data_IF_413189535391
#
_entry.id   IF_413189535391
#
_cell.length_a   1.000
_cell.length_b   1.000
_cell.length_c   1.000
_cell.angle_alpha   90.00
_cell.angle_beta   90.00
_cell.angle_gamma   90.00
#
_symmetry.space_group_name_H-M   'P 1'
#
loop_
_entity.id
_entity.type
_entity.pdbx_description
1 polymer ?
#
# COMPACT_ATOMS: atom_id res chain seq x y z
N UNK A 1 -5.65 35.75 5.62
CA UNK A 1 -4.53 34.23 5.54
C UNK A 1 -3.35 34.98 4.24
N UNK A 2 -3.09 35.27 4.80
CA UNK A 2 -1.18 35.55 4.31
C UNK A 2 -0.29 34.88 3.77
N UNK A 3 -0.88 33.68 4.31
CA UNK A 3 0.70 32.20 4.46
C UNK A 3 0.05 30.98 4.18
N UNK A 4 -1.56 31.23 3.52
CA UNK A 4 -1.93 30.06 3.07
C UNK A 4 -1.63 29.82 1.64
N UNK A 5 -1.64 29.22 0.96
CA UNK A 5 -2.02 28.86 -0.63
C UNK A 5 -2.36 27.33 -0.95
N UNK A 6 -3.28 27.15 -1.76
CA UNK A 6 -4.36 26.62 -1.88
C UNK A 6 -4.01 26.08 -3.53
N UNK A 7 -3.32 24.10 -3.19
CA UNK A 7 -3.13 23.67 -4.88
C UNK A 7 -4.44 22.61 -4.96
N UNK A 8 -4.65 22.85 -6.07
CA UNK A 8 -5.70 21.69 -6.17
C UNK A 8 -5.60 21.03 -7.60
N UNK A 9 -5.00 19.60 -7.15
CA UNK A 9 -4.35 18.62 -7.83
C UNK A 9 -5.68 18.05 -8.98
N UNK A 10 -4.86 17.75 -10.34
CA UNK A 10 -5.53 17.98 -11.27
C UNK A 10 -7.05 16.94 -10.94
N UNK A 11 -8.23 16.91 -11.41
CA UNK A 11 -9.26 16.25 -10.82
C UNK A 11 -9.93 15.54 -11.87
N UNK A 12 -9.28 15.85 -13.27
CA UNK A 12 -10.10 15.51 -14.11
C UNK A 12 -10.61 14.31 -15.07
N UNK A 13 -11.35 13.79 -15.78
CA UNK A 13 -11.20 12.63 -16.44
C UNK A 13 -12.58 11.63 -15.16
N UNK A 14 -11.87 10.41 -15.15
CA UNK A 14 -12.19 9.15 -14.09
C UNK A 14 -11.59 9.46 -12.98
N UNK A 15 -11.23 10.67 -12.24
CA UNK A 15 -10.54 11.03 -10.90
C UNK A 15 -11.68 11.64 -10.48
N UNK A 16 -11.91 10.25 -9.30
CA UNK A 16 -13.19 10.66 -8.10
C UNK A 16 -13.06 11.51 -6.67
N UNK A 17 -11.75 11.65 -6.42
CA UNK A 17 -11.44 11.81 -4.86
C UNK A 17 -9.47 12.22 -4.93
N UNK A 18 -9.33 12.89 -4.37
CA UNK A 18 -8.06 12.77 -3.86
C UNK A 18 -7.95 12.44 -2.65
N UNK A 19 -7.40 11.58 -2.12
CA UNK A 19 -7.37 10.49 -0.57
C UNK A 19 -5.77 10.69 -0.15
N UNK A 20 -4.85 10.74 -0.66
CA UNK A 20 -3.14 10.99 -0.08
C UNK A 20 -3.55 12.08 0.75
N UNK A 21 -2.94 11.59 1.97
CA UNK A 21 -2.77 12.75 3.28
C UNK A 21 -0.86 12.19 3.19
N UNK A 22 -0.71 13.41 3.46
CA UNK A 22 0.91 13.95 3.20
C UNK A 22 1.57 14.92 3.64
N UNK A 23 2.07 14.85 4.55
CA UNK A 23 2.61 16.60 5.17
C UNK A 23 4.21 16.43 5.09
N UNK A 24 5.06 17.95 4.43
CA UNK A 24 6.14 18.40 4.14
C UNK A 24 6.49 19.05 5.12
N UNK A 25 7.06 19.18 6.14
CA UNK A 25 7.13 19.84 7.41
C UNK A 25 8.33 20.37 7.54
N UNK A 26 8.54 21.68 6.93
CA UNK A 26 10.32 21.88 7.22
C UNK A 26 10.52 22.66 8.34
N UNK A 27 11.40 22.16 8.73
CA UNK A 27 12.35 23.00 9.53
C UNK A 27 13.88 23.38 9.63
N UNK A 28 14.15 24.31 10.69
CA UNK A 28 15.71 24.93 9.88
C UNK A 28 16.72 23.97 9.81
N UNK A 29 16.40 22.62 10.37
CA UNK A 29 17.88 21.90 10.20
C UNK A 29 16.83 20.50 9.65
N UNK A 30 16.06 19.87 9.65
CA UNK A 30 15.59 18.99 9.27
C UNK A 30 14.01 19.00 8.54
N UNK A 31 14.05 18.20 7.41
CA UNK A 31 12.53 18.15 6.97
C UNK A 31 11.61 16.75 7.69
N UNK A 32 10.59 16.64 8.04
CA UNK A 32 9.83 15.95 8.46
C UNK A 32 8.57 15.41 7.52
N UNK A 33 8.74 14.14 6.84
CA UNK A 33 7.50 13.58 6.42
C UNK A 33 6.64 12.66 7.27
N UNK A 34 5.29 13.26 6.82
CA UNK A 34 4.56 12.58 7.15
C UNK A 34 3.36 11.84 6.22
N UNK A 35 2.96 10.63 6.83
CA UNK A 35 2.22 10.24 5.76
C UNK A 35 0.90 9.61 7.00
N UNK A 36 -0.18 10.34 7.46
CA UNK A 36 -1.08 9.61 8.02
C UNK A 36 -2.19 8.96 7.33
N UNK A 37 -2.99 8.48 8.48
CA UNK A 37 -4.13 7.67 7.79
C UNK A 37 -5.30 8.33 7.62
N UNK A 38 -5.46 10.16 8.72
CA UNK A 38 -6.31 10.58 9.31
C UNK A 38 -6.49 11.53 8.10
N UNK A 39 -7.69 12.23 8.23
CA UNK A 39 -8.28 13.79 7.53
C UNK A 39 -7.46 14.73 8.89
N UNK A 40 -7.17 15.82 7.90
CA UNK A 40 -7.62 16.85 9.06
C UNK A 40 -8.57 17.49 10.21
N UNK A 41 -9.02 16.48 10.55
CA UNK A 41 -10.32 17.07 11.57
C UNK A 41 -10.17 16.01 12.97
N UNK A 42 -11.10 16.94 13.88
CA UNK A 42 -10.45 16.46 15.17
C UNK A 42 -11.23 15.29 15.49
N UNK A 43 -12.11 14.61 14.81
CA UNK A 43 -12.71 13.48 14.69
C UNK A 43 -11.40 12.33 14.73
N UNK A 44 -11.00 12.22 13.43
CA UNK A 44 -10.21 11.33 13.25
C UNK A 44 -8.75 11.43 14.25
N UNK A 45 -8.40 12.32 14.21
CA UNK A 45 -7.60 12.34 15.59
C UNK A 45 -7.64 12.36 17.02
N UNK A 46 -9.20 11.79 17.42
CA UNK A 46 -9.22 11.21 18.20
C UNK A 46 -9.82 12.02 19.33
N UNK A 47 -9.95 13.41 18.80
CA UNK A 47 -10.37 14.63 19.51
C UNK A 47 -12.22 14.07 20.26
N UNK A 48 -12.71 13.46 19.70
CA UNK A 48 -14.03 12.96 20.51
C UNK A 48 -14.10 11.66 20.85
N UNK A 49 -13.60 12.21 22.07
CA UNK A 49 -12.74 10.95 22.99
C UNK A 49 -12.20 9.61 22.67
N UNK A 50 -11.48 9.60 21.79
CA UNK A 50 -10.81 8.15 20.95
C UNK A 50 -11.92 7.13 20.79
N UNK A 51 -12.55 7.43 20.12
CA UNK A 51 -13.76 6.82 19.07
C UNK A 51 -13.13 6.36 17.68
N UNK A 52 -12.30 6.88 17.29
CA UNK A 52 -11.43 6.24 16.03
C UNK A 52 -9.89 6.26 16.29
N UNK A 53 -9.41 5.08 15.76
CA UNK A 53 -8.04 5.34 16.01
C UNK A 53 -7.65 5.35 14.20
N UNK A 54 -6.33 5.92 13.84
CA UNK A 54 -5.43 5.96 12.56
C UNK A 54 -4.22 5.45 12.56
N UNK A 55 -3.39 5.19 12.22
CA UNK A 55 -1.99 5.37 11.92
C UNK A 55 -1.14 6.37 11.23
N UNK A 56 0.71 6.56 11.65
CA UNK A 56 1.29 7.77 11.26
C UNK A 56 2.71 7.05 10.74
N UNK A 57 2.69 7.30 9.71
CA UNK A 57 4.40 6.74 8.95
C UNK A 57 4.84 8.17 9.31
N UNK A 58 6.23 8.11 10.05
CA UNK A 58 6.73 9.42 10.33
C UNK A 58 8.22 9.36 10.32
N UNK A 59 9.20 9.98 9.39
CA UNK A 59 10.62 10.44 9.38
C UNK A 59 11.43 11.30 9.59
N UNK A 60 12.20 12.09 10.13
CA UNK A 60 12.87 13.14 9.93
C UNK A 60 14.38 12.90 9.25
N UNK A 61 14.65 13.51 8.00
CA UNK A 61 15.45 14.14 7.51
C UNK A 61 16.13 14.86 7.33
N UNK A 62 17.72 14.67 7.87
CA UNK A 62 18.49 16.12 8.00
C UNK A 62 18.78 16.68 7.11
N UNK A 63 18.99 18.46 6.95
CA UNK A 63 19.58 18.97 6.37
C UNK A 63 20.92 18.68 5.89
N UNK A 64 21.12 18.46 4.97
CA UNK A 64 22.88 18.26 3.96
C UNK A 64 23.37 19.54 3.68
N UNK A 65 24.55 19.29 3.67
CA UNK A 65 25.43 20.32 3.58
C UNK A 65 26.19 20.45 1.95
N UNK A 66 25.79 19.28 1.04
CA UNK A 66 26.24 19.05 -0.19
C UNK A 66 24.80 19.45 -0.93
N UNK A 67 25.26 19.63 -2.30
CA UNK A 67 24.24 20.40 -3.76
C UNK A 67 24.05 18.62 -4.45
N UNK A 68 24.45 17.89 -4.01
CA UNK A 68 24.22 16.44 -4.71
C UNK A 68 22.61 16.02 -4.27
N UNK A 69 22.12 15.35 -5.80
CA UNK A 69 20.45 15.58 -5.69
C UNK A 69 20.35 13.82 -4.42
N UNK A 70 19.09 13.63 -4.14
CA UNK A 70 19.00 12.72 -3.32
C UNK A 70 18.72 11.82 -4.46
N UNK A 71 19.62 10.42 -4.36
CA UNK A 71 19.26 9.08 -5.18
C UNK A 71 18.33 8.16 -4.89
N UNK A 72 17.66 7.69 -3.62
CA UNK A 72 16.81 7.22 -3.48
C UNK A 72 15.44 7.01 -3.91
N UNK A 73 15.57 5.45 -4.17
CA UNK A 73 14.12 5.34 -5.03
C UNK A 73 12.19 5.91 -4.28
N UNK A 74 12.40 5.92 -2.77
CA UNK A 74 11.41 6.53 -1.99
C UNK A 74 11.69 8.16 -2.88
N UNK A 75 12.47 8.66 -2.52
CA UNK A 75 12.75 10.26 -3.36
C UNK A 75 11.98 10.21 -4.51
N UNK A 76 13.18 9.62 -5.89
CA UNK A 76 12.11 9.68 -6.96
C UNK A 76 10.72 9.51 -6.72
N UNK A 77 10.10 8.84 -6.46
CA UNK A 77 8.42 8.14 -6.35
C UNK A 77 7.53 9.38 -5.60
N UNK A 78 8.72 9.78 -4.33
CA UNK A 78 7.62 11.00 -3.91
C UNK A 78 7.91 12.21 -5.23
N UNK A 79 8.74 13.09 -5.49
CA UNK A 79 8.79 13.89 -6.52
C UNK A 79 8.04 13.86 -7.60
N UNK A 80 7.77 12.35 -8.32
CA UNK A 80 7.06 12.27 -8.85
C UNK A 80 5.45 12.44 -8.58
N UNK A 81 4.86 11.84 -7.39
CA UNK A 81 3.37 12.02 -7.30
C UNK A 81 3.80 13.67 -6.89
N UNK A 82 3.99 13.76 -5.87
CA UNK A 82 4.25 15.96 -6.15
C UNK A 82 3.96 16.36 -7.30
N UNK A 83 4.89 16.68 -8.47
CA UNK A 83 4.61 17.14 -9.48
C UNK A 83 3.69 16.61 -10.21
N UNK A 84 2.74 15.52 -10.38
CA UNK A 84 1.46 14.75 -10.50
C UNK A 84 0.73 15.93 -9.72
N UNK A 85 0.61 15.74 -8.41
CA UNK A 85 -0.57 16.71 -7.18
C UNK A 85 0.04 18.10 -8.13
N UNK A 86 0.72 18.87 -8.93
CA UNK A 86 1.00 20.14 -9.06
C UNK A 86 1.54 20.94 -8.70
N UNK A 87 1.99 20.31 -7.06
CA UNK A 87 2.59 21.15 -6.04
C UNK A 87 3.87 22.26 -6.93
N UNK A 88 3.87 23.22 -6.02
CA UNK A 88 4.63 24.04 -6.68
C UNK A 88 6.35 24.10 -6.51
N UNK A 89 7.08 24.02 -8.01
CA UNK A 89 8.31 23.68 -7.92
C UNK A 89 8.96 24.10 -7.16
N UNK A 90 9.06 25.05 -6.69
CA UNK A 90 10.08 25.63 -5.96
C UNK A 90 9.72 24.99 -4.49
N UNK A 91 8.44 24.32 -4.06
CA UNK A 91 8.45 23.82 -2.89
C UNK A 91 9.39 22.41 -2.75
N UNK A 92 9.30 21.67 -4.15
CA UNK A 92 9.61 20.35 -4.64
C UNK A 92 11.23 20.38 -4.70
N UNK A 93 11.51 21.52 -5.11
CA UNK A 93 13.54 21.75 -5.04
C UNK A 93 13.72 21.72 -4.14
N UNK A 94 12.93 22.28 -2.81
CA UNK A 94 13.08 22.41 -1.11
C UNK A 94 13.72 20.87 -0.97
N UNK A 95 13.32 19.66 -1.28
CA UNK A 95 13.77 18.45 -0.74
C UNK A 95 14.79 17.67 -0.92
N UNK A 96 15.17 18.86 -1.78
CA UNK A 96 16.93 18.53 -2.31
C UNK A 96 18.49 19.15 -1.25
N UNK A 97 18.07 19.82 -0.72
CA UNK A 97 18.61 20.77 0.69
C UNK A 97 18.63 19.35 1.90
N UNK A 98 17.93 17.86 1.81
CA UNK A 98 17.51 17.14 2.94
C UNK A 98 18.27 15.55 2.29
N UNK A 99 19.11 15.31 3.75
CA UNK A 99 19.46 14.06 3.34
C UNK A 99 18.59 12.78 3.62
N UNK A 100 17.81 11.96 2.11
CA UNK A 100 17.12 10.88 2.17
C UNK A 100 17.68 9.56 2.48
N UNK A 101 18.74 9.38 2.83
CA UNK A 101 19.62 8.41 2.66
C UNK A 101 18.90 7.26 3.93
N UNK A 102 18.52 7.41 5.06
CA UNK A 102 17.44 6.74 5.40
C UNK A 102 16.17 6.40 5.45
N UNK A 103 16.09 6.61 3.74
CA UNK A 103 14.76 5.59 3.28
C UNK A 103 14.97 4.96 1.87
N UNK A 104 16.55 4.71 2.21
CA UNK A 104 17.09 3.38 1.31
C UNK A 104 15.94 1.99 1.18
N UNK A 105 15.89 2.34 2.71
CA UNK A 105 15.15 0.69 2.83
C UNK A 105 13.24 1.10 2.92
N UNK A 106 13.18 2.01 2.60
CA UNK A 106 11.49 2.43 2.50
C UNK A 106 11.31 2.79 0.62
N UNK A 107 10.45 2.19 0.34
CA UNK A 107 9.61 2.69 -0.99
C UNK A 107 8.28 3.78 -0.76
N UNK A 108 7.88 4.88 -1.66
CA UNK A 108 6.89 5.45 -1.70
C UNK A 108 5.81 4.63 -2.70
N UNK A 109 4.65 4.32 -2.03
CA UNK A 109 4.20 3.79 -3.26
C UNK A 109 2.89 4.55 -3.53
N UNK A 110 2.27 5.24 -4.33
CA UNK A 110 1.66 6.14 -4.48
C UNK A 110 0.32 5.48 -5.71
N UNK A 111 -0.38 6.19 -6.08
CA UNK A 111 -1.54 5.77 -6.94
C UNK A 111 -1.91 8.11 -7.49
N UNK A 112 -1.87 7.68 -8.52
CA UNK A 112 -2.17 9.14 -9.59
C UNK A 112 -3.12 8.46 -10.44
N UNK A 113 -4.36 9.69 -10.32
CA UNK A 113 -5.49 9.24 -11.04
C UNK A 113 -5.47 9.26 -12.74
N UNK A 114 -6.28 8.97 -13.48
CA UNK A 114 -6.32 8.84 -14.65
C UNK A 114 -6.08 7.93 -15.41
N UNK A 115 -5.68 7.58 -16.75
CA UNK A 115 -5.06 6.86 -17.82
C UNK A 115 -3.74 6.67 -17.82
N UNK A 116 -2.93 6.03 -17.99
CA UNK A 116 -1.08 6.24 -18.12
C UNK A 116 -0.55 5.14 -19.03
N UNK A 117 -0.10 5.64 -19.56
CA UNK A 117 0.64 5.10 -20.88
C UNK A 117 2.41 4.68 -20.85
N UNK A 118 2.44 4.09 -21.76
CA UNK A 118 4.44 4.34 -22.15
C UNK A 118 5.06 3.56 -21.06
N UNK A 119 5.89 3.77 -20.18
CA UNK A 119 6.49 3.60 -18.92
C UNK A 119 5.37 4.46 -17.40
N UNK A 120 4.59 5.16 -17.63
CA UNK A 120 4.42 5.96 -16.36
C UNK A 120 2.74 4.95 -15.67
N UNK A 121 2.61 3.96 -15.94
CA UNK A 121 1.53 3.00 -16.03
C UNK A 121 2.33 1.49 -15.10
N UNK A 122 3.85 1.56 -14.90
CA UNK A 122 4.53 1.09 -14.16
C UNK A 122 4.60 1.67 -12.98
N UNK A 123 4.53 2.80 -12.63
CA UNK A 123 5.18 3.65 -11.45
C UNK A 123 3.77 3.72 -10.66
N UNK A 124 2.54 3.81 -10.86
CA UNK A 124 1.78 4.03 -9.98
C UNK A 124 0.87 2.76 -9.59
N UNK A 125 -0.51 2.46 -8.90
CA UNK A 125 -1.12 1.55 -8.38
C UNK A 125 -0.87 0.45 -8.04
N UNK A 126 -1.27 -0.98 -8.16
CA UNK A 126 -0.33 -1.56 -8.16
C UNK A 126 0.61 -2.21 -8.53
N UNK A 127 0.82 -1.52 -9.95
CA UNK A 127 1.84 -2.19 -10.86
C UNK A 127 2.90 -1.13 -10.57
N UNK A 128 3.19 -0.11 -9.68
CA UNK A 128 3.87 0.43 -8.69
C UNK A 128 4.48 0.07 -7.46
N UNK A 129 3.07 -0.91 -6.96
CA UNK A 129 3.83 -1.82 -5.87
C UNK A 129 4.53 -2.63 -5.82
N UNK A 130 4.45 -3.89 -7.56
CA UNK A 130 5.19 -4.89 -7.57
C UNK A 130 6.30 -3.84 -7.94
N UNK A 131 6.88 -2.85 -8.86
CA UNK A 131 7.73 -2.71 -9.14
C UNK A 131 8.56 -2.05 -7.24
N UNK A 132 7.88 -1.65 -6.57
CA UNK A 132 8.15 -1.02 -5.15
C UNK A 132 8.88 -2.51 -4.76
N UNK A 133 8.12 -3.54 -4.40
CA UNK A 133 8.44 -4.71 -3.72
C UNK A 133 9.97 -5.20 -4.66
N UNK A 134 10.52 -5.38 -6.30
CA UNK A 134 11.45 -5.45 -6.48
C UNK A 134 12.44 -4.40 -6.45
N UNK A 135 12.04 -3.27 -6.32
CA UNK A 135 13.32 -2.13 -5.73
C UNK A 135 13.95 -2.55 -5.00
N UNK A 136 13.41 -2.58 -3.52
CA UNK A 136 13.61 -3.32 -2.11
C UNK A 136 14.63 -4.89 -2.37
N UNK A 137 14.40 -5.60 -3.43
CA UNK A 137 14.68 -6.91 -3.63
C UNK A 137 13.75 -7.50 -2.90
N UNK A 138 12.37 -7.82 -2.97
CA UNK A 138 11.52 -8.47 -1.91
C UNK A 138 10.25 -9.54 -2.61
N UNK A 139 10.83 -9.44 -4.34
CA UNK A 139 10.52 -10.31 -4.96
C UNK A 139 10.14 -11.65 -4.65
N UNK A 140 9.16 -12.30 -4.81
CA UNK A 140 9.16 -14.10 -4.09
C UNK A 140 8.27 -14.75 -4.94
N UNK A 141 8.74 -15.69 -5.41
CA UNK A 141 7.76 -17.03 -5.79
C UNK A 141 6.96 -17.38 -4.67
N UNK A 142 7.66 -17.81 -3.07
CA UNK A 142 7.07 -18.74 -2.02
C UNK A 142 5.35 -17.78 -2.31
N UNK A 143 4.48 -18.56 -1.93
CA UNK A 143 3.13 -18.17 -1.80
C UNK A 143 2.65 -17.43 -0.58
N UNK A 144 2.10 -15.91 -0.33
CA UNK A 144 1.94 -15.43 0.37
C UNK A 144 0.67 -15.30 1.02
N UNK A 145 0.35 -14.99 2.38
CA UNK A 145 -0.79 -14.22 3.23
C UNK A 145 -0.66 -12.95 3.00
N UNK A 146 -2.29 -12.56 2.59
CA UNK A 146 -2.10 -11.12 2.29
C UNK A 146 -3.65 -10.82 3.60
N UNK A 147 -3.12 -9.92 4.55
CA UNK A 147 -4.10 -9.37 5.88
C UNK A 147 -4.18 -8.09 5.17
N UNK A 148 -5.05 -7.50 4.70
CA UNK A 148 -5.68 -5.92 4.30
C UNK A 148 -7.01 -5.62 5.46
N UNK A 149 -6.32 -4.45 6.16
CA UNK A 149 -7.17 -4.00 6.84
C UNK A 149 -8.08 -2.65 6.35
N UNK A 150 -9.17 -2.41 5.83
CA UNK A 150 -9.71 -1.34 5.63
C UNK A 150 -10.68 -0.80 6.09
N UNK A 151 -10.70 0.42 5.83
CA UNK A 151 -11.81 1.70 6.03
C UNK A 151 -12.67 1.97 5.23
N UNK A 152 -12.47 1.79 3.80
CA UNK A 152 -13.32 1.96 2.72
C UNK A 152 -13.13 0.36 1.62
N UNK A 153 -14.59 0.06 1.34
CA UNK A 153 -14.72 -1.44 0.66
C UNK A 153 -15.64 -0.74 -0.58
N UNK A 154 -14.76 -1.12 -1.81
CA UNK A 154 -15.59 -0.48 -3.10
C UNK A 154 -16.24 -2.11 -3.70
N UNK A 155 -16.40 -1.71 -5.07
CA UNK A 155 -16.78 -3.34 -5.89
C UNK A 155 -15.38 -3.98 -5.95
N UNK A 156 -15.19 -4.42 -4.91
CA UNK A 156 -13.54 -5.34 -5.50
C UNK A 156 -14.02 -6.26 -6.17
N UNK A 157 -12.81 -7.04 -7.15
CA UNK A 157 -13.08 -8.24 -8.15
C UNK A 157 -12.05 -9.36 -7.81
N UNK A 158 -12.07 -10.88 -8.50
CA UNK A 158 -11.61 -11.60 -8.55
C UNK A 158 -9.81 -11.02 -9.12
N UNK A 159 -10.44 -10.43 -10.32
CA UNK A 159 -9.23 -9.79 -11.13
C UNK A 159 -8.30 -9.08 -10.24
N UNK A 160 -9.03 -7.80 -9.22
CA UNK A 160 -8.14 -6.70 -8.72
C UNK A 160 -7.56 -7.47 -7.30
N UNK A 161 -8.28 -8.55 -6.64
CA UNK A 161 -7.38 -9.22 -6.16
C UNK A 161 -6.06 -10.12 -6.14
N UNK A 162 -6.11 -10.63 -7.60
CA UNK A 162 -5.33 -11.36 -8.32
C UNK A 162 -4.42 -10.09 -8.72
N UNK A 163 -4.28 -9.00 -8.98
CA UNK A 163 -3.26 -8.36 -9.39
C UNK A 163 -2.21 -7.69 -8.54
N UNK A 164 -3.06 -7.27 -6.86
CA UNK A 164 -2.66 -6.82 -5.87
C UNK A 164 -1.92 -8.22 -4.96
N UNK A 165 -2.30 -9.49 -5.13
CA UNK A 165 -1.92 -10.39 -4.53
C UNK A 165 -0.14 -10.99 -5.53
N UNK A 166 -0.06 -10.58 -6.65
CA UNK A 166 0.99 -10.98 -7.93
C UNK A 166 1.68 -9.30 -7.58
N UNK A 167 1.12 -8.44 -7.72
CA UNK A 167 2.09 -7.44 -7.06
C UNK A 167 2.45 -7.39 -5.44
N UNK A 168 2.01 -7.63 -4.72
CA UNK A 168 2.50 -8.59 -3.56
C UNK A 168 3.71 -9.37 -3.68
N UNK A 169 3.95 -9.97 -4.49
CA UNK A 169 5.20 -10.65 -5.18
C UNK A 169 6.43 -10.04 -5.47
N UNK A 170 5.79 -9.03 -6.49
CA UNK A 170 7.21 -8.12 -7.23
C UNK A 170 6.36 -8.29 -8.41
N UNK A 171 5.35 -8.70 -8.54
CA UNK A 171 4.79 -8.46 -10.38
C UNK A 171 4.35 -6.60 -11.21
N UNK A 172 4.99 -6.73 -11.70
CA UNK A 172 4.66 -5.49 -12.37
C UNK A 172 3.34 -5.23 -12.99
N UNK A 173 2.15 -5.99 -13.40
CA UNK A 173 0.92 -6.26 -13.61
C UNK A 173 0.60 -6.96 -15.19
N UNK A 174 1.91 -7.02 -15.58
CA UNK A 174 1.41 -8.05 -16.65
C UNK A 174 1.41 -9.32 -16.78
N UNK A 175 1.34 -10.24 -15.68
CA UNK A 175 0.87 -11.83 -15.36
C UNK A 175 -0.59 -11.57 -15.32
N UNK A 176 -0.97 -10.71 -14.54
CA UNK A 176 -2.77 -11.25 -15.22
C UNK A 176 -3.64 -10.38 -16.19
N UNK A 177 -2.62 -9.52 -16.68
CA UNK A 177 -2.85 -8.97 -18.06
C UNK A 177 -3.00 -9.86 -18.87
N UNK A 178 -1.44 -10.66 -19.38
CA UNK A 178 -1.16 -11.81 -20.10
C UNK A 178 -2.34 -12.34 -20.23
N UNK A 179 -2.87 -13.08 -18.66
CA UNK A 179 -3.68 -14.21 -18.54
C UNK A 179 -5.54 -14.11 -19.16
N UNK A 180 -5.50 -12.56 -18.74
CA UNK A 180 -7.06 -11.94 -18.85
C UNK A 180 -7.31 -11.73 -20.68
N UNK A 181 -5.97 -11.61 -21.64
CA UNK A 181 -6.50 -11.36 -23.25
C UNK A 181 -5.84 -12.98 -23.92
N UNK A 182 -5.32 -13.84 -23.03
CA UNK A 182 -4.95 -15.35 -23.71
C UNK A 182 -6.13 -15.76 -24.47
N UNK A 183 -6.16 -16.41 -25.22
CA UNK A 183 -7.16 -17.12 -26.17
C UNK A 183 -6.67 -18.86 -25.86
N UNK A 184 -5.42 -19.54 -25.60
CA UNK A 184 -5.00 -20.36 -25.13
C UNK A 184 -3.96 -20.11 -24.59
N UNK A 185 -4.06 -21.84 -23.90
CA UNK A 185 -2.62 -21.54 -22.70
C UNK A 185 -1.95 -22.73 -22.76
N UNK A 186 -0.50 -22.59 -22.33
CA UNK A 186 0.28 -21.77 -21.82
C UNK A 186 0.33 -20.51 -22.80
N UNK A 187 0.13 -19.36 -21.86
CA UNK A 187 0.60 -18.24 -22.32
C UNK A 187 2.33 -17.69 -22.12
N UNK A 188 2.93 -17.19 -22.84
CA UNK A 188 4.43 -16.31 -22.68
C UNK A 188 3.67 -15.04 -22.06
N UNK A 189 4.86 -14.48 -20.95
CA UNK A 189 4.76 -13.54 -19.91
C UNK A 189 5.35 -12.48 -21.01
N UNK A 190 4.89 -11.11 -21.26
CA UNK A 190 5.00 -9.94 -22.24
C UNK A 190 6.29 -9.59 -22.20
N UNK A 191 7.10 -9.69 -20.58
CA UNK A 191 8.20 -9.02 -21.04
C UNK A 191 9.52 -10.23 -20.55
N UNK A 192 9.06 -10.91 -20.11
CA UNK A 192 9.60 -12.40 -20.30
C UNK A 192 9.37 -13.89 -21.23
N UNK A 193 9.26 -13.77 -22.18
CA UNK A 193 8.49 -14.87 -23.55
C UNK A 193 9.48 -16.29 -22.80
N UNK A 194 10.07 -16.75 -22.25
CA UNK A 194 10.15 -17.84 -22.00
C UNK A 194 9.89 -18.80 -20.65
N UNK A 195 8.72 -17.60 -19.61
CA UNK A 195 8.16 -18.06 -19.11
C UNK A 195 6.52 -18.05 -19.29
N UNK A 196 5.96 -19.22 -19.16
CA UNK A 196 4.96 -19.91 -19.28
C UNK A 196 3.99 -20.00 -18.68
N UNK A 197 2.79 -18.73 -18.40
CA UNK A 197 1.58 -19.04 -17.74
C UNK A 197 0.78 -19.75 -17.99
N UNK A 198 0.04 -20.50 -16.96
CA UNK A 198 -0.75 -20.93 -16.80
C UNK A 198 -1.88 -20.38 -16.28
N UNK A 199 -3.28 -20.59 -16.21
CA UNK A 199 -4.74 -19.97 -16.19
C UNK A 199 -4.57 -19.58 -15.21
N UNK A 200 -4.44 -20.18 -14.26
CA UNK A 200 -4.66 -20.31 -12.65
C UNK A 200 -3.42 -19.72 -11.80
N UNK A 201 -2.36 -19.26 -12.56
CA UNK A 201 -0.91 -18.77 -11.79
C UNK A 201 -1.84 -17.31 -11.28
N UNK A 202 -1.36 -17.73 -9.87
CA UNK A 202 -1.95 -16.39 -8.98
C UNK A 202 -3.30 -16.31 -8.29
N UNK A 203 -3.94 -17.49 -8.96
CA UNK A 203 -5.31 -18.22 -8.42
C UNK A 203 -5.04 -18.30 -6.53
N UNK A 204 -4.08 -18.54 -5.96
CA UNK A 204 -4.26 -18.94 -4.64
C UNK A 204 -4.22 -17.52 -4.14
N UNK A 205 -4.68 -16.77 -4.35
CA UNK A 205 -5.20 -15.53 -4.02
C UNK A 205 -6.40 -16.17 -3.06
N UNK A 206 -7.10 -16.65 -3.52
CA UNK A 206 -8.84 -16.83 -3.41
C UNK A 206 -8.57 -17.47 -1.57
N UNK A 207 -7.77 -18.26 -1.36
CA UNK A 207 -7.48 -19.16 0.28
C UNK A 207 -6.38 -18.00 1.02
N UNK A 208 -5.57 -17.13 0.76
CA UNK A 208 -4.95 -16.32 1.45
C UNK A 208 -4.77 -14.62 1.25
N UNK A 209 -5.91 -14.36 0.77
CA UNK A 209 -5.96 -12.76 0.53
C UNK A 209 -7.44 -12.77 2.01
N UNK A 210 -7.07 -11.53 2.61
CA UNK A 210 -8.14 -11.49 3.96
C UNK A 210 -8.40 -10.17 3.78
N UNK A 211 -9.76 -10.02 3.80
CA UNK A 211 -9.94 -8.46 4.03
C UNK A 211 -10.80 -8.19 5.61
N UNK A 212 -9.83 -7.21 6.44
CA UNK A 212 -10.79 -7.22 7.63
C UNK A 212 -11.55 -5.51 7.34
N UNK A 213 -12.77 -5.36 7.98
CA UNK A 213 -13.31 -4.70 7.39
C UNK A 213 -14.70 -4.50 9.17
N UNK A 214 -14.94 -3.57 10.04
CA UNK A 214 -15.45 -3.87 10.99
C UNK A 214 -17.40 -4.46 10.57
N UNK A 215 -17.85 -5.36 11.38
CA UNK A 215 -19.30 -6.11 10.96
C UNK A 215 -19.55 -5.00 11.69
N UNK A 216 -21.22 -4.82 11.55
CA UNK A 216 -22.41 -4.30 12.26
C UNK A 216 -22.02 -4.15 13.55
N UNK A 217 -22.06 -5.35 14.19
CA UNK A 217 -21.82 -5.85 15.39
C UNK A 217 -20.53 -5.19 16.27
N UNK A 218 -19.32 -5.02 15.75
CA UNK A 218 -17.79 -4.00 16.14
C UNK A 218 -18.80 -2.34 16.26
N UNK A 219 -19.49 -2.33 15.32
CA UNK A 219 -19.29 -0.56 15.07
C UNK A 219 -20.69 -0.38 15.72
N UNK A 220 -21.62 -1.09 16.10
CA UNK A 220 -22.46 -1.07 17.22
C UNK A 220 -22.30 -0.83 18.54
N UNK A 221 -21.26 -2.01 19.04
CA UNK A 221 -20.12 -1.96 20.24
C UNK A 221 -19.51 -1.11 20.73
N UNK A 222 -18.76 0.01 19.47
CA UNK A 222 -18.10 1.12 19.93
C UNK A 222 -18.28 1.87 20.52
N UNK A 223 -17.37 2.55 21.00
CA UNK A 223 -17.59 3.57 21.98
C UNK A 223 -18.53 5.13 21.35
N UNK A 224 -17.88 4.96 20.22
CA UNK A 224 -19.51 6.23 18.90
C UNK A 224 -20.30 5.62 18.60
N UNK A 225 -20.50 4.21 18.46
CA UNK A 225 -21.65 3.81 17.49
C UNK A 225 -21.60 4.29 15.98
N UNK A 226 -22.79 3.30 15.59
CA UNK A 226 -23.06 3.82 14.23
C UNK A 226 -23.01 5.48 13.69
N UNK A 227 -22.97 6.32 14.47
CA UNK A 227 -23.17 7.69 14.38
C UNK A 227 -21.82 8.16 13.93
N UNK A 228 -20.55 7.43 14.73
CA UNK A 228 -19.00 7.74 14.39
C UNK A 228 -18.29 6.52 13.46
N UNK A 229 -19.38 6.06 12.12
CA UNK A 229 -18.59 5.36 11.01
C UNK A 229 -18.75 5.52 10.03
N UNK A 230 -18.78 7.57 9.78
CA UNK A 230 -19.82 7.90 8.44
C UNK A 230 -18.42 7.73 8.03
N UNK A 231 -17.37 7.81 8.31
CA UNK A 231 -15.94 7.66 7.36
C UNK A 231 -15.34 6.06 7.32
N UNK A 232 -16.09 5.27 7.66
CA UNK A 232 -16.04 3.71 7.56
C UNK A 232 -17.01 3.16 6.20
N UNK A 233 -16.49 3.03 5.04
CA UNK A 233 -17.37 2.90 3.94
C UNK A 233 -17.72 1.91 2.99
N UNK A 234 -18.90 1.23 3.26
CA UNK A 234 -18.98 -0.17 2.66
C UNK A 234 -20.63 -0.27 1.92
N UNK A 235 -21.31 -0.04 0.44
CA UNK A 235 -22.38 -0.27 0.01
C UNK A 235 -22.76 -1.27 -0.15
N UNK A 236 -23.62 -1.53 0.40
CA UNK A 236 -24.44 -3.12 -0.09
C UNK A 236 -24.41 -3.23 -1.48
N UNK A 237 -24.80 -2.29 -2.29
CA UNK A 237 -24.70 -2.85 -4.14
C UNK A 237 -22.98 -3.39 -4.13
N UNK A 238 -22.48 -3.17 -3.25
CA UNK A 238 -21.24 -4.05 -3.36
C UNK A 238 -20.74 -5.24 -2.76
N UNK A 239 -21.64 -5.22 -1.34
CA UNK A 239 -21.25 -6.67 -0.70
C UNK A 239 -22.39 -7.26 -1.71
N UNK A 240 -23.60 -7.28 -2.01
CA UNK A 240 -24.51 -7.71 -2.93
C UNK A 240 -23.82 -7.98 -4.00
N UNK A 241 -23.52 -7.39 -4.73
CA UNK A 241 -22.82 -7.76 -6.29
C UNK A 241 -22.25 -8.74 -6.49
N UNK A 242 -22.66 -9.61 -7.20
CA UNK A 242 -22.27 -11.31 -7.73
C UNK A 242 -20.83 -11.69 -7.59
N UNK A 243 -19.98 -10.32 -7.95
CA UNK A 243 -18.52 -10.95 -8.17
C UNK A 243 -17.87 -10.27 -6.83
N UNK A 244 -18.32 -9.98 -6.24
CA UNK A 244 -17.66 -9.84 -4.87
C UNK A 244 -17.20 -11.08 -3.53
N UNK A 245 -16.22 -10.82 -3.53
CA UNK A 245 -15.35 -11.86 -3.36
C UNK A 245 -15.81 -12.00 -1.94
N UNK A 246 -17.09 -12.72 -1.29
CA UNK A 246 -17.76 -12.52 0.44
C UNK A 246 -16.46 -13.26 1.35
N UNK A 247 -16.14 -14.36 0.43
CA UNK A 247 -15.35 -15.25 1.58
C UNK A 247 -14.24 -14.30 2.21
N UNK A 248 -13.61 -13.52 1.79
CA UNK A 248 -11.97 -13.10 2.50
C UNK A 248 -12.65 -12.32 3.27
N UNK A 249 -13.83 -11.84 3.67
CA UNK A 249 -13.95 -10.71 4.62
C UNK A 249 -13.86 -11.00 6.31
N UNK A 250 -13.60 -10.40 6.85
CA UNK A 250 -13.08 -10.46 8.64
C UNK A 250 -13.43 -9.43 9.27
N UNK A 251 -13.98 -9.89 10.32
CA UNK A 251 -14.50 -8.72 11.46
C UNK A 251 -13.21 -7.95 11.49
N UNK A 252 -13.24 -6.71 11.77
CA UNK A 252 -11.76 -6.21 12.34
C UNK A 252 -12.13 -5.34 13.40
N UNK A 253 -11.32 -5.78 14.46
CA UNK A 253 -11.54 -5.66 15.57
C UNK A 253 -9.92 -4.64 15.91
N UNK A 254 -10.81 -3.52 16.58
CA UNK A 254 -9.02 -2.64 17.47
C UNK A 254 -8.87 -3.64 18.32
N UNK A 255 -7.75 -3.38 18.75
CA UNK A 255 -6.96 -3.75 19.86
C UNK A 255 -7.52 -3.24 21.34
N UNK A 256 -6.92 -1.83 20.63
CA UNK A 256 -7.54 -0.53 21.66
C UNK A 256 -9.39 -1.11 21.69
N UNK A 257 -9.63 -1.30 22.65
CA UNK A 257 -11.19 -1.71 23.35
C UNK A 257 -12.24 -0.49 22.75
N UNK A 258 -12.83 -0.80 21.70
CA UNK A 258 -14.28 0.30 21.42
C UNK A 258 -13.82 1.11 20.52
N UNK A 259 -12.60 1.05 20.20
CA UNK A 259 -11.91 2.27 18.90
C UNK A 259 -12.31 1.32 17.63
N UNK A 260 -13.00 2.20 16.70
CA UNK A 260 -13.45 2.38 15.50
C UNK A 260 -11.93 2.05 14.47
N UNK A 261 -11.05 1.56 13.33
CA UNK A 261 -9.91 1.60 12.94
C UNK A 261 -10.24 2.58 11.39
N UNK A 262 -9.71 3.52 11.30
CA UNK A 262 -9.85 4.39 9.50
C UNK A 262 -8.37 4.38 8.76
N UNK A 263 -7.23 3.36 9.46
CA UNK A 263 -6.14 3.08 8.86
C UNK A 263 -6.51 2.39 8.00
N UNK A 264 -5.88 2.12 6.85
CA UNK A 264 -5.48 1.25 5.54
C UNK A 264 -4.35 0.53 5.98
N UNK A 265 -4.24 -0.94 6.14
CA UNK A 265 -2.79 -1.17 6.14
C UNK A 265 -2.82 -2.89 5.23
N UNK A 266 -2.11 -3.27 4.44
CA UNK A 266 -1.92 -4.01 3.96
C UNK A 266 -0.81 -4.71 4.46
N UNK A 267 -0.73 -6.36 4.87
CA UNK A 267 0.39 -6.72 5.31
C UNK A 267 0.32 -8.26 4.81
N UNK A 268 1.95 -8.46 4.10
CA UNK A 268 2.22 -9.78 3.42
C UNK A 268 3.25 -10.68 3.94
N UNK A 269 2.55 -11.80 4.16
CA UNK A 269 3.90 -12.60 5.29
C UNK A 269 3.84 -13.98 4.06
N UNK A 270 5.07 -14.60 4.06
CA UNK A 270 5.89 -15.48 3.12
C UNK A 270 4.42 -16.84 3.90
N UNK A 271 3.74 -17.29 3.07
CA UNK A 271 3.30 -19.00 3.50
C UNK A 271 4.45 -20.14 3.50
N UNK A 272 4.67 -20.00 5.21
CA UNK A 272 5.56 -21.42 4.90
C UNK A 272 5.13 -22.36 5.69
N UNK A 273 5.12 -23.43 5.29
CA UNK A 273 4.84 -24.88 5.73
C UNK A 273 5.15 -25.27 7.64
N UNK A 274 4.58 -25.74 7.86
CA UNK A 274 5.38 -26.58 9.11
C UNK A 274 6.28 -27.49 9.17
N UNK A 275 6.64 -27.07 7.80
CA UNK A 275 8.41 -27.84 7.82
C UNK A 275 9.61 -27.05 7.54
N UNK A 276 8.92 -25.61 6.86
CA UNK A 276 9.43 -24.63 6.56
C UNK A 276 10.10 -24.12 7.48
N UNK A 277 8.87 -23.78 8.64
CA UNK A 277 8.82 -23.39 10.24
C UNK A 277 9.99 -24.30 11.31
N UNK A 278 9.96 -24.96 10.67
CA UNK A 278 11.24 -26.18 11.87
C UNK A 278 12.45 -25.76 10.67
N UNK A 279 12.54 -25.78 9.40
CA UNK A 279 13.96 -25.55 8.97
C UNK A 279 14.06 -23.79 9.38
N UNK A 280 13.65 -23.22 9.24
CA UNK A 280 14.22 -21.60 9.68
C UNK A 280 14.49 -21.82 10.71
N UNK A 281 13.55 -22.39 12.16
CA UNK A 281 13.98 -22.08 13.40
C UNK A 281 14.95 -22.92 13.69
N UNK A 282 15.64 -24.03 13.12
CA UNK A 282 16.74 -24.99 13.13
C UNK A 282 18.13 -23.87 12.47
N UNK A 283 17.89 -23.59 11.51
CA UNK A 283 19.13 -22.52 11.03
C UNK A 283 19.40 -21.19 11.75
N UNK A 284 18.04 -20.75 12.04
CA UNK A 284 18.40 -19.71 13.23
C UNK A 284 19.05 -19.96 14.74
N UNK A 285 18.89 -21.41 14.84
CA UNK A 285 20.35 -22.29 15.88
C UNK A 285 21.11 -22.23 15.68
N UNK A 286 21.27 -22.80 14.15
CA UNK A 286 22.42 -23.01 14.16
C UNK A 286 23.81 -22.01 13.76
N UNK A 287 23.24 -20.87 13.69
CA UNK A 287 24.30 -19.66 13.62
C UNK A 287 24.90 -18.88 14.25
N UNK A 288 24.52 -19.50 15.64
CA UNK A 288 24.83 -18.72 17.15
C UNK A 288 26.42 -19.81 17.78
N UNK A 289 26.78 -20.85 16.69
CA UNK A 289 28.12 -21.37 17.10
C UNK A 289 29.30 -20.88 15.71
N UNK A 290 30.26 -20.18 16.07
CA UNK A 290 31.62 -20.08 15.19
C UNK A 290 32.46 -21.42 14.75
N UNK A 291 33.10 -21.26 13.77
CA UNK A 291 33.45 -20.16 12.23
C UNK A 291 34.22 -21.47 11.58
N UNK A 292 33.50 -21.68 9.82
CA UNK A 292 34.56 -22.05 8.86
C UNK A 292 33.93 -21.29 7.25
N UNK A 293 34.43 -21.00 6.63
CA UNK A 293 34.54 -20.22 5.37
C UNK A 293 33.16 -20.65 4.61
N UNK A 294 32.66 -20.15 3.57
CA UNK A 294 31.98 -19.94 2.76
C UNK A 294 30.89 -20.23 1.80
N UNK A 295 29.68 -20.68 2.24
CA UNK A 295 28.88 -20.69 1.07
C UNK A 295 28.17 -19.87 0.89
N UNK A 296 27.97 -19.20 -0.43
CA UNK A 296 26.94 -18.03 -1.33
C UNK A 296 25.54 -18.32 -0.59
N UNK A 297 25.31 -18.56 0.93
CA UNK A 297 23.63 -18.10 0.53
C UNK A 297 23.70 -16.62 1.45
N UNK A 298 23.41 -15.42 1.01
CA UNK A 298 23.03 -14.14 1.68
C UNK A 298 21.86 -14.37 2.62
N UNK A 299 22.43 -14.67 3.92
CA UNK A 299 21.30 -14.37 4.91
C UNK A 299 20.44 -13.18 4.80
N UNK A 300 19.13 -13.77 4.40
CA UNK A 300 17.98 -12.52 4.46
C UNK A 300 17.46 -12.22 5.80
N UNK A 301 17.79 -10.95 6.40
CA UNK A 301 17.62 -10.50 8.03
C UNK A 301 16.18 -11.16 7.94
N UNK A 302 16.02 -11.76 8.85
CA UNK A 302 14.67 -11.78 9.33
C UNK A 302 13.78 -10.26 9.86
N UNK A 303 12.97 -9.80 9.13
CA UNK A 303 12.22 -8.57 9.08
C UNK A 303 10.69 -8.74 8.43
N UNK A 304 10.31 -9.22 9.37
CA UNK A 304 9.00 -8.18 9.59
C UNK A 304 8.42 -6.66 9.09
N UNK A 305 8.92 -6.82 7.74
CA UNK A 305 8.74 -5.35 6.91
C UNK A 305 7.40 -5.71 6.39
N UNK A 306 6.45 -4.82 7.66
CA UNK A 306 5.02 -4.58 6.31
C UNK A 306 5.14 -3.32 5.97
N UNK A 307 4.73 -3.64 4.71
CA UNK A 307 4.80 -2.26 3.52
C UNK A 307 3.77 -1.97 3.77
N UNK A 308 3.66 -0.53 4.62
CA UNK A 308 2.25 0.28 4.49
C UNK A 308 1.92 0.47 3.26
N UNK A 309 1.48 -0.03 2.24
CA UNK A 309 1.13 0.34 0.64
C UNK A 309 -0.12 1.13 1.38
N UNK A 310 -0.47 2.24 1.09
CA UNK A 310 -1.93 2.86 0.75
C UNK A 310 -2.38 2.95 -0.77
N UNK A 311 -2.46 1.46 -1.33
CA UNK A 311 -3.18 1.58 -2.37
C UNK A 311 -5.36 1.70 -2.15
N UNK A 312 -5.48 2.77 -2.56
CA UNK A 312 -6.87 3.21 -2.21
C UNK A 312 -7.86 1.62 -3.29
N UNK A 313 -7.80 0.93 -2.50
CA UNK A 313 -9.06 0.17 -3.52
C UNK A 313 -10.35 0.69 -3.60
N UNK A 314 -10.37 1.30 -4.71
CA UNK A 314 -11.67 2.22 -5.59
C UNK A 314 -11.89 1.90 -6.87
N UNK A 315 -13.01 0.89 -7.25
CA UNK A 315 -13.01 0.51 -8.23
C UNK A 315 -14.29 1.59 -8.75
N UNK A 316 -14.19 1.68 -10.09
CA UNK A 316 -15.11 2.07 -11.55
C UNK A 316 -16.34 3.10 -10.95
N UNK A 317 -16.62 4.25 -10.91
CA UNK A 317 -17.60 5.45 -11.75
C UNK A 317 -18.85 5.74 -10.78
N UNK A 318 -19.74 6.60 -11.01
CA UNK A 318 -19.38 8.25 -10.48
C UNK A 318 -20.49 8.44 -9.48
N UNK A 319 -20.25 9.31 -8.36
CA UNK A 319 -21.33 9.64 -7.84
C UNK A 319 -20.91 9.39 -6.29
N UNK A 320 -21.34 10.81 -5.70
CA UNK A 320 -21.75 10.59 -4.21
C UNK A 320 -20.33 10.03 -2.99
N UNK A 321 -19.08 11.43 -2.81
CA UNK A 321 -18.90 11.34 -1.87
C UNK A 321 -18.30 13.01 -1.74
N UNK A 322 -19.75 14.40 -1.63
CA UNK A 322 -19.40 15.62 -1.47
C UNK A 322 -19.62 15.45 -0.13
N UNK A 323 -19.48 15.03 1.17
CA UNK A 323 -19.62 15.60 2.34
C UNK A 323 -19.78 17.28 2.43
N UNK A 324 -21.24 17.77 2.75
CA UNK A 324 -20.84 18.72 3.12
C UNK A 324 -20.83 18.58 4.89
#
# INVERSE_FOLDING_TARGET
MRNLRLCFPPMGGQVVCMHSKLMLLFHPEYLRLVVPTANLTPYDWGEMNGVMENSVFLIDLPKKNVLEKPTTHFYEDLVVFLKASTLHENIIAKLDNFDFSKTSKYAFVHTIGGSHTDTAWKRTGYCGLGRAVERLNLCTSIPLNIDYIASSVGAITDQFLRCMYLASQGDDGLTEFSIRYAKTFPVPRRDNPSKLLKKDTGSEWSDRFRLYFPSQNTVATSKGGPRCAGTVCFQSKWYNGENFPRHILRDCESQRKGLLMHNKVLISTPFLSLQDKVLTSLNDRSSTSAPTTPSLYQKQPNAAHGLTSEVPICPKVPGACSTQ
#
